data_IF_315293565015
#
_entry.id   IF_315293565015
#
_cell.length_a   1.000
_cell.length_b   1.000
_cell.length_c   1.000
_cell.angle_alpha   90.00
_cell.angle_beta   90.00
_cell.angle_gamma   90.00
#
_symmetry.space_group_name_H-M   'P 1'
#
loop_
_entity.id
_entity.type
_entity.pdbx_description
1 polymer ?
#
# COMPACT_ATOMS: atom_id res chain seq x y z
N UNK A 1 10.27 -1.40 9.20
CA UNK A 1 10.63 0.06 8.16
C UNK A 1 9.36 0.45 7.78
N UNK A 2 8.92 1.63 8.15
CA UNK A 2 7.73 2.68 7.73
C UNK A 2 7.70 3.49 6.62
N UNK A 3 7.36 3.68 5.77
CA UNK A 3 6.89 4.77 4.79
C UNK A 3 5.72 5.55 4.69
N UNK A 4 5.87 6.72 4.85
CA UNK A 4 4.14 7.32 4.26
C UNK A 4 4.33 8.00 3.05
N UNK A 5 3.37 7.61 1.99
CA UNK A 5 3.31 8.27 1.25
C UNK A 5 1.83 8.68 0.77
N UNK A 6 2.11 10.16 0.42
CA UNK A 6 0.95 10.56 0.11
C UNK A 6 0.23 10.85 -1.44
N UNK A 7 -1.23 10.70 -1.69
CA UNK A 7 -1.24 10.33 -3.11
C UNK A 7 -2.60 10.64 -2.74
N UNK A 8 -3.44 11.85 -3.80
CA UNK A 8 -4.75 12.05 -4.00
C UNK A 8 -5.32 12.56 -3.12
N UNK A 9 -5.06 13.18 -1.74
CA UNK A 9 -5.67 13.27 -0.65
C UNK A 9 -5.47 11.58 0.49
N UNK A 10 -4.64 10.67 -0.06
CA UNK A 10 -4.64 9.76 1.14
C UNK A 10 -3.25 9.56 1.36
N UNK A 11 -3.08 8.88 2.51
CA UNK A 11 -1.64 8.12 3.20
C UNK A 11 -1.91 6.73 2.58
N UNK A 12 -0.84 6.19 2.03
CA UNK A 12 -0.62 4.97 1.76
C UNK A 12 0.50 4.77 2.85
N UNK A 13 0.82 4.19 3.74
CA UNK A 13 1.64 3.42 4.88
C UNK A 13 1.83 2.15 4.52
N UNK A 14 3.60 2.07 4.05
CA UNK A 14 3.94 0.63 3.26
C UNK A 14 5.07 0.75 5.25
N UNK A 15 4.43 -0.71 5.52
CA UNK A 15 5.18 -1.64 6.31
C UNK A 15 6.22 -2.99 5.87
N UNK A 16 7.50 -2.66 5.83
CA UNK A 16 8.28 -3.43 5.28
C UNK A 16 9.27 -4.77 6.36
N UNK A 17 8.76 -5.96 6.60
CA UNK A 17 9.37 -6.95 7.44
C UNK A 17 10.40 -7.87 6.74
N UNK A 18 11.64 -7.85 7.25
CA UNK A 18 12.78 -8.40 7.35
C UNK A 18 12.79 -9.58 7.44
N UNK A 19 12.82 -10.75 6.56
CA UNK A 19 12.60 -12.61 6.37
C UNK A 19 14.21 -12.77 6.07
N UNK A 20 14.97 -12.70 5.48
CA UNK A 20 16.21 -12.73 5.24
C UNK A 20 17.35 -11.81 4.82
N UNK A 21 18.66 -11.77 4.63
CA UNK A 21 19.41 -11.19 4.07
C UNK A 21 18.88 -10.49 2.89
N UNK A 22 18.53 -9.16 2.44
CA UNK A 22 18.55 -8.20 1.62
C UNK A 22 16.85 -9.27 1.04
N UNK A 23 16.24 -9.62 1.57
CA UNK A 23 14.88 -9.87 1.62
C UNK A 23 13.65 -9.80 2.60
N UNK A 24 12.72 -8.84 2.29
CA UNK A 24 11.32 -8.48 2.89
C UNK A 24 10.10 -8.72 2.43
N UNK A 25 9.60 -9.10 3.42
CA UNK A 25 8.15 -9.20 2.97
C UNK A 25 7.56 -7.63 3.03
N UNK A 26 6.63 -7.47 2.46
CA UNK A 26 5.99 -5.93 2.49
C UNK A 26 4.11 -5.90 2.42
N UNK A 27 3.93 -4.45 3.36
CA UNK A 27 2.46 -4.19 3.46
C UNK A 27 2.07 -3.19 3.47
N UNK A 28 1.37 -2.99 2.74
CA UNK A 28 0.85 -1.37 2.86
C UNK A 28 -0.90 -1.24 3.23
N UNK A 29 -0.93 -0.26 3.94
CA UNK A 29 -2.04 0.32 4.39
C UNK A 29 -2.87 1.78 4.35
N UNK A 30 -3.90 1.92 3.79
CA UNK A 30 -4.42 3.27 3.06
C UNK A 30 -5.21 4.04 3.92
N UNK A 31 -5.19 5.34 4.19
CA UNK A 31 -5.70 6.23 5.44
C UNK A 31 -6.03 7.28 4.09
N UNK A 32 -7.47 7.99 4.48
CA UNK A 32 -8.06 9.08 3.87
C UNK A 32 -9.19 9.55 4.74
N UNK A 33 -9.98 10.77 3.75
CA UNK A 33 -10.58 11.25 4.47
C UNK A 33 -11.90 11.03 3.50
N UNK A 34 -12.02 9.79 3.39
CA UNK A 34 -13.55 9.17 2.68
C UNK A 34 -13.81 7.87 2.94
N UNK A 35 -14.45 6.80 3.38
CA UNK A 35 -14.61 5.64 3.00
C UNK A 35 -15.65 5.36 2.30
N UNK A 36 -15.69 5.19 1.08
CA UNK A 36 -17.20 4.84 0.26
C UNK A 36 -17.73 3.11 0.27
N UNK A 37 -19.06 3.25 0.62
CA UNK A 37 -19.63 2.10 1.12
C UNK A 37 -19.40 1.06 -0.16
N UNK A 38 -18.97 -0.57 0.63
CA UNK A 38 -18.47 -1.28 -0.53
C UNK A 38 -16.93 -1.22 -0.37
N UNK A 39 -15.90 -0.63 0.09
CA UNK A 39 -14.23 -0.11 0.03
C UNK A 39 -13.97 -0.88 1.75
N UNK A 40 -13.45 -2.14 1.42
CA UNK A 40 -13.39 -2.98 3.12
C UNK A 40 -12.19 -2.36 3.31
N UNK A 41 -11.28 -2.10 2.68
CA UNK A 41 -9.88 -2.06 2.17
C UNK A 41 -8.98 -0.76 2.86
N UNK A 42 -9.41 0.41 3.60
CA UNK A 42 -9.40 1.46 4.02
C UNK A 42 -8.95 1.10 5.48
N UNK A 43 -7.65 1.53 6.15
CA UNK A 43 -7.58 1.39 7.90
C UNK A 43 -7.22 -0.68 7.54
N UNK A 44 -6.96 -1.32 6.43
CA UNK A 44 -6.59 -2.21 6.98
C UNK A 44 -5.34 -2.46 6.07
N UNK A 45 -4.89 -3.24 6.57
CA UNK A 45 -2.84 -3.90 6.40
C UNK A 45 -3.30 -4.87 5.48
N UNK A 46 -2.35 -4.47 4.35
CA UNK A 46 -2.38 -5.53 3.49
C UNK A 46 -1.45 -6.51 2.36
N UNK A 47 -1.19 -7.08 3.09
CA UNK A 47 -0.16 -7.90 2.22
C UNK A 47 0.15 -7.89 0.67
N UNK A 48 0.99 -7.37 0.58
CA UNK A 48 1.59 -7.31 -1.11
C UNK A 48 2.03 -9.13 -1.14
N UNK A 49 1.41 -9.54 -2.19
CA UNK A 49 1.68 -10.83 -2.77
C UNK A 49 3.06 -10.76 -3.83
N UNK A 50 3.57 -12.04 -3.63
CA UNK A 50 4.27 -12.11 -4.84
C UNK A 50 6.31 -11.96 -4.17
N UNK A 51 5.78 -11.57 -3.10
CA UNK A 51 7.62 -11.43 -2.27
C UNK A 51 7.79 -12.88 -1.69
N UNK A 52 9.56 -12.69 -1.03
CA UNK A 52 10.11 -11.68 -0.66
C UNK A 52 10.71 -11.02 -1.62
N UNK A 53 10.58 -9.31 -1.52
CA UNK A 53 11.62 -8.77 -2.13
C UNK A 53 12.70 -7.79 -1.91
N UNK A 54 13.35 -7.79 -2.85
CA UNK A 54 14.91 -6.58 -2.48
C UNK A 54 14.64 -5.38 -1.66
N UNK A 55 14.96 -4.67 -0.98
CA UNK A 55 14.36 -3.48 -0.10
C UNK A 55 13.87 -2.66 -0.99
N UNK A 56 14.38 -2.40 -2.15
CA UNK A 56 13.74 -1.27 -2.75
C UNK A 56 12.69 -1.43 -3.75
N UNK A 57 12.95 -3.16 -4.27
CA UNK A 57 11.24 -3.65 -4.76
C UNK A 57 10.27 -3.46 -3.58
N UNK A 58 10.54 -3.68 -2.57
CA UNK A 58 9.47 -3.88 -1.52
C UNK A 58 8.93 -2.62 -1.48
N UNK A 59 9.60 -1.03 -1.27
CA UNK A 59 8.96 0.44 -1.31
C UNK A 59 7.83 0.22 -2.55
N UNK A 60 9.00 -0.29 -3.61
CA UNK A 60 8.26 0.54 -4.94
C UNK A 60 7.01 -0.05 -5.50
N UNK A 61 6.58 -1.32 -4.93
CA UNK A 61 5.56 -2.55 -5.47
C UNK A 61 4.70 -2.13 -4.44
N UNK A 62 4.90 -1.98 -3.17
CA UNK A 62 3.81 -0.96 -2.20
C UNK A 62 3.03 -0.14 -2.58
N UNK A 63 4.06 1.03 -3.09
CA UNK A 63 3.77 2.35 -3.55
C UNK A 63 2.96 2.39 -4.43
N UNK A 64 3.30 1.11 -5.40
CA UNK A 64 2.28 0.88 -6.89
C UNK A 64 0.68 0.10 -6.78
N UNK A 65 0.83 -0.46 -5.50
CA UNK A 65 -0.20 -1.18 -5.34
C UNK A 65 -1.27 -0.40 -4.30
N UNK A 66 -0.79 0.38 -3.65
CA UNK A 66 -1.55 1.45 -2.98
C UNK A 66 -1.84 2.78 -3.57
N UNK A 67 -1.43 2.90 -4.15
CA UNK A 67 -1.84 4.32 -5.62
C UNK A 67 -2.80 3.52 -6.36
N UNK A 68 -2.45 2.49 -6.89
CA UNK A 68 -3.54 1.63 -7.87
C UNK A 68 -5.13 1.09 -7.25
N UNK A 69 -4.57 0.76 -5.76
CA UNK A 69 -5.86 0.81 -4.74
C UNK A 69 -6.81 1.90 -4.65
N UNK A 70 -5.98 3.48 -3.98
CA UNK A 70 -6.36 4.64 -4.29
C UNK A 70 -7.02 4.99 -5.32
N UNK A 71 -6.92 4.87 -6.54
CA UNK A 71 -7.36 5.17 -7.95
C UNK A 71 -9.12 3.98 -8.18
N UNK A 72 -9.00 2.61 -7.72
CA UNK A 72 -9.84 2.16 -7.38
C UNK A 72 -11.20 2.50 -6.50
N UNK A 73 -11.00 3.08 -5.05
CA UNK A 73 -11.11 3.51 -4.69
C UNK A 73 -11.95 5.19 -4.76
N UNK A 74 -11.76 6.14 -5.32
CA UNK A 74 -11.87 7.14 -5.71
C UNK A 74 -12.55 6.93 -7.50
N UNK A 75 -13.13 5.65 -7.79
CA UNK A 75 -13.02 5.54 -9.43
C UNK A 75 -12.72 5.92 -10.39
N UNK A 76 -13.26 6.00 -11.37
CA UNK A 76 -13.47 7.08 -12.31
C UNK A 76 -14.68 7.66 -12.82
N UNK A 77 -14.32 9.07 -12.18
CA UNK A 77 -15.39 10.08 -13.04
C UNK A 77 -15.15 9.61 -14.33
N UNK A 78 -16.35 9.27 -14.97
CA UNK A 78 -16.31 9.46 -16.54
C UNK A 78 -17.03 11.24 -16.62
#
# INVERSE_FOLDING_TARGET
MERVIEYRGFNIQVDVQKVSKDMFNVWFEIEGPMSPPGVAAIGKRIKVFGGPYSERWAYLVAELAGRAAVDVILGTEE
#
